data_IF_868885626561
#
_entry.id   IF_868885626561
#
_cell.length_a   1.000
_cell.length_b   1.000
_cell.length_c   1.000
_cell.angle_alpha   90.00
_cell.angle_beta   90.00
_cell.angle_gamma   90.00
#
_symmetry.space_group_name_H-M   'P 1'
#
loop_
_entity.id
_entity.type
_entity.pdbx_description
1 polymer ?
#
# COMPACT_ATOMS: atom_id res chain seq x y z
N UNK A 1 5.30 11.35 2.13
CA UNK A 1 4.21 11.37 1.80
C UNK A 1 4.07 13.43 1.64
N UNK A 2 4.04 13.72 2.99
CA UNK A 2 3.61 15.33 2.99
C UNK A 2 3.64 16.38 1.66
N UNK A 3 5.23 15.99 1.46
CA UNK A 3 6.09 16.24 0.68
C UNK A 3 5.60 16.58 -1.27
N UNK A 4 5.31 15.16 -0.88
CA UNK A 4 4.86 14.67 -2.36
C UNK A 4 3.06 15.54 -2.63
N UNK A 5 2.52 15.28 -1.73
CA UNK A 5 0.62 15.95 -1.60
C UNK A 5 0.96 17.33 -1.49
N UNK A 6 2.15 18.46 -0.75
CA UNK A 6 1.84 19.37 -1.39
C UNK A 6 2.27 19.68 -2.82
N UNK A 7 3.60 18.97 -3.50
CA UNK A 7 3.87 19.32 -4.63
C UNK A 7 2.18 18.85 -5.66
N UNK A 8 1.70 18.03 -5.36
CA UNK A 8 0.29 17.78 -6.01
C UNK A 8 -0.41 19.07 -5.91
N UNK A 9 -0.57 19.80 -4.65
CA UNK A 9 -1.74 20.51 -4.77
C UNK A 9 -1.59 21.67 -4.98
N UNK A 10 -0.27 21.94 -5.33
CA UNK A 10 0.35 23.02 -5.71
C UNK A 10 0.92 23.14 -7.44
N UNK A 11 0.30 21.72 -8.20
CA UNK A 11 -0.47 21.91 -9.48
C UNK A 11 -1.41 22.14 -9.57
N UNK A 12 -2.50 21.69 -8.55
CA UNK A 12 -3.81 21.88 -8.50
C UNK A 12 -3.91 23.04 -8.67
N UNK A 13 -3.95 23.65 -7.46
CA UNK A 13 -3.80 25.14 -7.41
C UNK A 13 -3.49 26.14 -8.18
N UNK A 14 -2.45 25.66 -9.10
CA UNK A 14 -1.98 26.09 -10.69
C UNK A 14 -3.07 26.33 -11.44
N UNK A 15 -4.09 25.81 -11.20
CA UNK A 15 -5.16 25.56 -12.39
C UNK A 15 -6.55 26.40 -11.95
N UNK A 16 -6.06 26.52 -10.64
CA UNK A 16 -7.54 27.59 -10.13
C UNK A 16 -8.20 28.61 -11.05
N UNK A 17 -9.40 28.31 -11.21
CA UNK A 17 -10.02 29.25 -11.69
C UNK A 17 -11.29 30.12 -11.07
N UNK A 18 -11.10 31.69 -10.81
CA UNK A 18 -11.50 32.29 -9.77
C UNK A 18 -12.60 32.89 -10.78
N UNK A 19 -14.19 32.58 -9.83
CA UNK A 19 -15.29 33.13 -10.38
C UNK A 19 -15.13 34.97 -10.93
N UNK A 20 -16.46 35.94 -11.39
CA UNK A 20 -15.89 36.77 -11.86
C UNK A 20 -16.32 37.63 -10.62
N UNK A 21 -15.59 39.01 -9.98
CA UNK A 21 -16.13 39.65 -8.68
C UNK A 21 -16.63 40.61 -9.25
N UNK A 22 -17.84 41.05 -9.36
CA UNK A 22 -18.52 42.39 -9.60
C UNK A 22 -19.21 42.67 -8.76
N UNK A 23 -19.61 44.28 -8.94
CA UNK A 23 -20.40 44.92 -7.97
C UNK A 23 -20.58 46.28 -7.67
N UNK A 24 -20.92 47.56 -6.96
CA UNK A 24 -21.08 48.25 -6.96
C UNK A 24 -20.53 49.23 -5.68
N UNK A 25 -19.98 50.33 -5.70
CA UNK A 25 -19.44 51.18 -4.79
C UNK A 25 -19.09 52.31 -4.90
N UNK A 26 -19.07 53.20 -3.61
CA UNK A 26 -19.00 54.90 -3.64
C UNK A 26 -17.36 54.97 -3.22
N UNK A 27 -16.63 56.09 -4.14
CA UNK A 27 -15.48 55.73 -4.48
C UNK A 27 -15.08 57.70 -4.43
N UNK A 28 -14.71 58.23 -2.92
CA UNK A 28 -15.03 59.60 -2.34
C UNK A 28 -14.79 60.13 -3.76
N UNK A 29 -13.85 61.01 -4.44
CA UNK A 29 -14.05 61.93 -5.60
C UNK A 29 -14.48 61.66 -6.96
N UNK A 30 -15.21 60.01 -7.64
CA UNK A 30 -15.15 59.65 -8.65
C UNK A 30 -16.82 59.41 -8.37
N UNK A 31 -17.61 59.28 -7.18
CA UNK A 31 -18.50 59.02 -7.04
C UNK A 31 -19.66 57.39 -7.37
N UNK A 32 -20.50 57.15 -7.46
CA UNK A 32 -20.73 55.72 -7.19
C UNK A 32 -20.46 54.88 -8.61
N UNK A 33 -19.38 54.12 -8.29
CA UNK A 33 -19.01 53.19 -9.71
C UNK A 33 -19.47 51.70 -9.35
N UNK A 34 -19.38 51.33 -11.16
CA UNK A 34 -19.86 49.62 -10.92
C UNK A 34 -18.35 49.24 -11.30
N UNK A 35 -18.27 47.80 -11.04
CA UNK A 35 -16.66 47.58 -11.15
C UNK A 35 -17.22 45.93 -11.47
N UNK A 36 -16.21 45.41 -12.66
CA UNK A 36 -16.18 43.90 -12.69
C UNK A 36 -14.54 43.38 -13.05
N UNK A 37 -14.21 42.55 -12.26
CA UNK A 37 -13.11 41.58 -12.31
C UNK A 37 -13.33 40.40 -12.74
N UNK A 38 -12.60 40.27 -14.20
CA UNK A 38 -12.56 38.56 -14.44
C UNK A 38 -10.95 38.20 -14.74
N UNK A 39 -10.97 37.23 -14.90
CA UNK A 39 -9.49 36.54 -15.02
C UNK A 39 -9.07 36.70 -16.40
N UNK A 40 -7.85 37.11 -17.17
CA UNK A 40 -6.85 36.61 -18.50
C UNK A 40 -6.38 35.77 -18.47
N UNK A 41 -6.40 34.98 -18.94
CA UNK A 41 -5.79 33.53 -19.02
C UNK A 41 -3.93 33.59 -18.51
N UNK A 42 -3.18 32.20 -17.66
CA UNK A 42 -2.46 32.15 -17.63
C UNK A 42 -1.76 32.50 -16.13
N UNK A 43 -1.35 31.36 -15.36
CA UNK A 43 -0.46 31.32 -14.40
C UNK A 43 -1.21 31.65 -13.29
N UNK A 44 -0.62 31.50 -11.60
CA UNK A 44 -1.33 31.42 -10.03
C UNK A 44 -0.26 31.93 -9.60
N UNK A 45 0.84 31.54 -9.50
CA UNK A 45 2.05 32.07 -8.02
C UNK A 45 1.39 33.63 -7.90
N UNK A 46 1.18 34.40 -8.44
CA UNK A 46 0.31 35.65 -9.39
C UNK A 46 -0.16 35.51 -10.28
N UNK A 47 -1.74 36.45 -9.83
CA UNK A 47 -2.89 36.29 -10.34
C UNK A 47 -2.19 37.57 -11.37
N UNK A 48 -2.00 37.11 -12.93
CA UNK A 48 -1.27 38.11 -13.71
C UNK A 48 -2.70 38.73 -14.49
N UNK A 49 -2.59 39.66 -15.09
CA UNK A 49 -2.91 40.49 -16.19
C UNK A 49 -4.82 40.03 -15.97
N UNK A 50 -5.49 40.37 -14.71
CA UNK A 50 -6.65 40.34 -14.18
C UNK A 50 -7.01 41.92 -15.10
N UNK A 51 -8.35 41.44 -15.56
CA UNK A 51 -9.41 42.59 -16.34
C UNK A 51 -10.02 43.46 -14.85
N UNK A 52 -9.93 44.78 -15.38
CA UNK A 52 -10.99 45.53 -14.81
C UNK A 52 -11.76 46.46 -15.67
N UNK A 53 -13.35 46.27 -15.17
CA UNK A 53 -13.89 47.35 -15.97
C UNK A 53 -14.89 48.35 -15.13
N UNK A 54 -15.58 49.46 -15.16
CA UNK A 54 -16.04 50.67 -14.34
C UNK A 54 -16.41 51.45 -15.57
N UNK A 55 -17.36 51.75 -15.79
CA UNK A 55 -18.68 52.88 -15.82
C UNK A 55 -18.39 54.08 -14.65
N UNK A 56 -17.12 54.82 -14.72
CA UNK A 56 -17.27 56.02 -14.35
C UNK A 56 -18.46 56.82 -14.90
N UNK A 57 -19.16 58.65 -13.89
CA UNK A 57 -19.88 59.05 -15.07
C UNK A 57 -19.98 60.08 -16.41
N UNK A 58 -18.52 59.62 -16.36
CA UNK A 58 -17.41 60.53 -17.35
C UNK A 58 -16.80 59.48 -18.27
N UNK A 59 -16.16 58.27 -17.97
CA UNK A 59 -15.61 57.60 -18.99
C UNK A 59 -16.00 56.11 -18.68
N UNK A 60 -15.90 54.81 -19.82
CA UNK A 60 -15.29 53.64 -19.20
C UNK A 60 -14.25 53.73 -19.28
N UNK A 61 -13.52 53.05 -18.17
CA UNK A 61 -12.37 52.72 -17.75
C UNK A 61 -11.84 51.16 -17.55
N UNK A 62 -11.11 51.08 -18.44
CA UNK A 62 -10.12 49.47 -18.45
C UNK A 62 -9.46 49.46 -18.36
N UNK A 63 -8.31 48.17 -17.73
CA UNK A 63 -7.28 48.06 -17.51
C UNK A 63 -7.20 46.42 -16.90
N UNK A 64 -5.44 46.49 -16.38
CA UNK A 64 -5.12 45.08 -15.97
C UNK A 64 -4.05 45.39 -14.73
N UNK A 65 -4.12 44.25 -14.01
CA UNK A 65 -3.79 44.15 -12.85
C UNK A 65 -3.44 43.28 -12.26
N UNK A 66 -2.17 43.04 -11.51
CA UNK A 66 -1.56 41.64 -10.77
C UNK A 66 -1.57 41.76 -9.54
N UNK A 67 -1.96 40.50 -8.90
CA UNK A 67 -2.21 40.30 -7.60
C UNK A 67 -1.09 39.25 -7.00
N UNK A 68 -0.24 39.85 -6.02
CA UNK A 68 0.26 38.89 -5.03
C UNK A 68 -0.09 38.64 -3.95
N UNK A 69 -0.46 37.36 -3.44
CA UNK A 69 -0.56 37.00 -2.14
C UNK A 69 0.79 36.39 -1.41
N UNK A 70 0.73 36.77 -0.12
CA UNK A 70 1.57 37.03 0.64
C UNK A 70 1.09 36.30 2.03
N UNK A 71 1.86 35.03 2.68
CA UNK A 71 1.19 34.83 4.27
C UNK A 71 0.19 33.87 3.71
N UNK A 72 -0.13 32.81 2.74
CA UNK A 72 -1.16 31.55 2.89
C UNK A 72 -0.68 31.12 3.59
N UNK A 73 -1.51 30.67 4.69
CA UNK A 73 -1.57 29.62 5.62
C UNK A 73 -2.97 28.38 4.67
N UNK A 74 -2.50 27.45 5.32
CA UNK A 74 -3.67 26.35 4.74
C UNK A 74 -3.49 25.18 5.93
N UNK A 75 -4.90 24.89 6.42
CA UNK A 75 -4.35 23.61 7.81
C UNK A 75 -5.85 22.81 7.12
N UNK A 76 -5.41 21.75 6.87
CA UNK A 76 -6.04 20.40 6.34
C UNK A 76 -6.16 19.68 6.91
N UNK A 77 -7.62 18.96 7.67
CA UNK A 77 -7.59 17.54 8.62
C UNK A 77 -8.31 16.88 7.38
N UNK A 78 -7.53 15.17 7.74
CA UNK A 78 -7.66 14.23 7.24
C UNK A 78 -8.16 13.12 7.66
N UNK A 79 -9.50 12.45 7.87
CA UNK A 79 -10.05 10.96 8.44
C UNK A 79 -9.90 10.01 7.58
N UNK A 80 -9.18 8.90 7.97
CA UNK A 80 -8.75 8.43 7.75
C UNK A 80 -9.83 6.88 8.16
N UNK A 81 -10.24 6.09 7.38
CA UNK A 81 -10.88 4.98 7.48
C UNK A 81 -10.85 3.47 6.98
N UNK A 82 -12.09 2.78 7.04
CA UNK A 82 -11.43 1.52 5.94
C UNK A 82 -13.07 1.56 5.50
N UNK A 83 -13.45 0.84 4.19
CA UNK A 83 -14.73 0.19 3.90
C UNK A 83 -14.90 -0.84 4.47
N UNK A 84 -16.29 -1.68 4.13
CA UNK A 84 -16.41 -2.96 4.21
C UNK A 84 -16.19 -4.09 3.54
N UNK A 85 -14.92 -3.90 2.63
CA UNK A 85 -13.82 -4.81 1.56
C UNK A 85 -12.61 -4.74 2.23
N UNK A 86 -12.56 -4.26 3.44
CA UNK A 86 -11.40 -3.69 4.45
C UNK A 86 -10.08 -2.93 3.19
N UNK A 87 -10.75 -1.89 2.46
CA UNK A 87 -9.83 -0.90 1.98
C UNK A 87 -9.80 -0.17 2.61
N UNK A 88 -8.11 0.81 2.49
CA UNK A 88 -8.57 2.42 3.03
C UNK A 88 -9.50 2.96 2.67
N UNK A 89 -9.70 3.99 3.49
CA UNK A 89 -10.73 5.32 2.96
C UNK A 89 -9.70 6.81 3.68
N UNK A 90 -9.90 7.45 2.89
CA UNK A 90 -9.41 9.04 3.06
C UNK A 90 -10.46 10.05 2.83
N UNK A 91 -10.56 11.14 3.60
CA UNK A 91 -11.46 12.19 3.59
C UNK A 91 -11.23 13.32 4.05
N UNK A 92 -11.74 14.69 3.57
CA UNK A 92 -11.53 15.76 4.48
C UNK A 92 -12.84 15.99 5.43
N UNK A 93 -11.53 15.94 6.94
CA UNK A 93 -12.59 16.15 7.92
C UNK A 93 -12.92 18.23 8.12
N UNK A 94 -11.91 18.42 7.86
CA UNK A 94 -11.43 20.10 8.26
C UNK A 94 -10.75 20.64 7.37
N UNK A 95 -11.08 21.81 6.83
CA UNK A 95 -10.51 22.61 6.01
C UNK A 95 -10.27 24.39 6.38
N UNK A 96 -9.03 24.50 6.78
CA UNK A 96 -8.71 26.18 6.80
C UNK A 96 -8.16 27.01 6.08
N UNK A 97 -7.92 27.76 5.33
CA UNK A 97 -7.39 28.65 4.00
C UNK A 97 -7.10 30.16 4.60
N UNK A 98 -6.40 30.50 5.21
CA UNK A 98 -5.77 32.07 5.27
C UNK A 98 -4.98 32.57 4.36
N UNK A 99 -4.98 34.12 4.05
CA UNK A 99 -4.33 35.11 2.96
C UNK A 99 -4.35 36.01 4.00
N UNK A 100 -2.63 36.58 4.81
CA UNK A 100 -2.50 37.60 5.72
C UNK A 100 -2.85 38.59 4.70
N UNK A 101 -2.13 38.86 2.97
CA UNK A 101 -2.03 39.91 2.57
C UNK A 101 -2.09 39.81 1.13
N UNK A 102 -2.49 40.86 0.75
CA UNK A 102 -3.15 40.90 -0.82
C UNK A 102 -2.14 41.96 -1.75
N UNK A 103 -1.45 42.28 -2.30
CA UNK A 103 -0.74 43.24 -2.63
C UNK A 103 -1.28 43.12 -4.21
N UNK A 104 -1.77 44.44 -5.15
CA UNK A 104 -2.07 44.90 -6.20
C UNK A 104 -1.37 46.15 -6.82
N UNK A 105 -1.23 45.31 -7.86
CA UNK A 105 -0.28 46.19 -9.17
C UNK A 105 -1.02 46.20 -10.43
N UNK A 106 -1.69 47.78 -10.34
CA UNK A 106 -2.08 47.91 -11.71
C UNK A 106 -1.34 48.87 -12.58
N UNK A 107 -1.39 48.09 -13.95
CA UNK A 107 -1.28 48.77 -14.99
C UNK A 107 -1.43 50.51 -15.04
N UNK A 108 -0.88 51.24 -14.75
CA UNK A 108 -1.15 52.58 -14.84
C UNK A 108 -1.33 53.56 -13.78
N UNK A 109 -1.47 54.95 -14.06
CA UNK A 109 -1.48 55.80 -12.86
C UNK A 109 -3.45 55.93 -12.61
N UNK A 110 -4.14 55.02 -11.93
CA UNK A 110 -5.22 55.05 -11.76
C UNK A 110 -5.06 54.98 -9.54
N UNK A 111 -4.56 55.66 -9.39
CA UNK A 111 -4.68 55.67 -7.55
C UNK A 111 -5.83 55.69 -7.03
N UNK A 112 -7.13 56.14 -7.76
CA UNK A 112 -8.25 55.94 -7.01
C UNK A 112 -8.65 54.16 -7.38
N UNK A 113 -8.10 53.46 -8.04
CA UNK A 113 -8.52 52.22 -8.50
C UNK A 113 -8.28 51.51 -7.11
N UNK A 114 -7.00 51.94 -6.45
CA UNK A 114 -6.34 50.58 -5.26
C UNK A 114 -6.74 51.23 -4.07
N UNK A 115 -7.76 52.38 -4.06
CA UNK A 115 -8.47 52.71 -2.54
C UNK A 115 -10.04 51.64 -3.09
N UNK A 116 -10.22 51.55 -4.24
CA UNK A 116 -11.67 50.64 -4.17
C UNK A 116 -11.17 49.07 -4.34
N UNK A 117 -9.92 48.88 -4.60
CA UNK A 117 -10.03 47.34 -4.56
C UNK A 117 -9.65 47.07 -2.69
N UNK A 118 -9.12 47.80 -1.96
CA UNK A 118 -8.45 47.56 -0.56
C UNK A 118 -10.01 48.17 0.40
N UNK A 119 -11.02 48.55 -0.20
CA UNK A 119 -12.06 49.00 0.22
C UNK A 119 -13.31 48.11 0.24
N UNK A 120 -13.27 47.96 -1.27
CA UNK A 120 -14.53 46.82 -1.46
C UNK A 120 -14.45 45.51 -2.44
N UNK A 121 -12.99 45.27 -2.59
CA UNK A 121 -12.82 44.14 -3.54
C UNK A 121 -12.13 43.05 -2.18
N UNK A 122 -11.05 43.69 -1.87
CA UNK A 122 -9.82 43.15 -0.82
C UNK A 122 -10.68 41.67 0.14
N UNK A 123 -11.22 42.24 0.57
CA UNK A 123 -11.40 41.17 2.01
C UNK A 123 -13.03 40.17 1.07
N UNK A 124 -13.84 40.42 0.06
CA UNK A 124 -14.32 39.79 -0.73
C UNK A 124 -13.53 38.91 -1.40
N UNK A 125 -12.42 39.52 -2.65
CA UNK A 125 -11.82 38.23 -3.27
C UNK A 125 -10.91 37.35 -2.27
N UNK A 126 -10.50 37.64 -0.85
CA UNK A 126 -9.75 37.12 0.16
C UNK A 126 -10.22 35.86 -0.04
N UNK A 127 -11.47 36.12 0.77
CA UNK A 127 -12.96 35.23 1.29
C UNK A 127 -13.13 33.94 0.12
N UNK A 128 -13.17 34.49 -1.01
CA UNK A 128 -13.30 33.56 -2.39
C UNK A 128 -12.44 32.90 -2.48
N UNK A 129 -11.21 33.37 -2.61
CA UNK A 129 -9.93 32.84 -2.40
C UNK A 129 -9.83 31.60 -1.90
N UNK A 130 -9.87 31.89 -0.57
CA UNK A 130 -9.80 30.80 0.68
C UNK A 130 -10.92 29.82 0.88
N UNK A 131 -12.11 29.81 -0.01
CA UNK A 131 -13.20 29.21 -0.08
C UNK A 131 -12.45 28.17 -0.95
N UNK A 132 -11.80 28.94 -2.47
CA UNK A 132 -11.81 28.12 -3.22
C UNK A 132 -10.40 27.12 -3.58
N UNK A 133 -9.51 27.49 -2.25
CA UNK A 133 -8.27 26.41 -2.39
C UNK A 133 -9.04 25.46 -1.29
N UNK A 134 -9.66 25.78 -0.44
CA UNK A 134 -10.71 24.63 0.44
C UNK A 134 -11.53 23.73 -0.79
N UNK A 135 -12.03 23.81 -1.37
CA UNK A 135 -12.92 23.18 -3.00
C UNK A 135 -12.05 22.31 -3.86
N UNK A 136 -10.65 22.52 -3.75
CA UNK A 136 -9.76 22.54 -4.43
C UNK A 136 -8.98 21.27 -3.93
N UNK A 137 -8.65 21.27 -2.34
CA UNK A 137 -8.17 20.16 -1.88
C UNK A 137 -9.45 19.12 -1.47
N UNK A 138 -10.12 19.34 -1.02
CA UNK A 138 -11.05 18.32 -1.08
C UNK A 138 -11.46 17.55 -2.30
N UNK A 139 -11.64 18.28 -4.01
CA UNK A 139 -11.80 17.53 -4.51
C UNK A 139 -10.21 16.59 -4.71
N UNK A 140 -8.53 17.35 -4.78
CA UNK A 140 -7.75 16.90 -4.61
C UNK A 140 -8.05 15.53 -3.87
N UNK A 141 -8.10 15.74 -2.58
CA UNK A 141 -8.46 14.34 -1.42
C UNK A 141 -8.96 13.23 -2.48
N UNK A 142 -10.48 13.67 -2.56
CA UNK A 142 -11.76 12.50 -3.72
C UNK A 142 -10.81 12.13 -4.58
N UNK A 143 -10.50 12.70 -5.03
CA UNK A 143 -9.96 12.16 -6.58
C UNK A 143 -8.71 11.40 -7.00
N UNK A 144 -7.73 12.36 -6.57
CA UNK A 144 -6.03 11.80 -6.45
C UNK A 144 -6.01 10.96 -5.18
N UNK A 145 -6.02 11.20 -3.75
CA UNK A 145 -5.36 10.61 -2.62
C UNK A 145 -6.44 9.55 -2.50
N UNK A 146 -7.67 9.79 -2.70
CA UNK A 146 -8.76 8.49 -2.13
C UNK A 146 -8.26 7.08 -3.47
N UNK A 147 -8.13 7.68 -4.88
CA UNK A 147 -8.09 6.89 -5.67
C UNK A 147 -6.57 6.24 -5.19
N UNK A 148 -5.28 6.76 -5.05
CA UNK A 148 -4.49 6.49 -4.69
C UNK A 148 -4.25 5.49 -3.94
N UNK A 149 -4.90 5.63 -2.24
CA UNK A 149 -4.94 4.76 -1.25
C UNK A 149 -5.63 3.28 -1.62
N UNK A 150 -6.70 3.61 -2.39
CA UNK A 150 -7.86 2.17 -2.93
C UNK A 150 -6.38 1.50 -3.56
N UNK A 151 -5.71 2.18 -4.57
CA UNK A 151 -4.75 1.04 -4.96
C UNK A 151 -4.08 0.10 -4.19
N UNK A 152 -4.27 0.07 -2.78
CA UNK A 152 -3.83 -0.86 -2.21
C UNK A 152 -4.50 -2.07 -2.11
N UNK A 153 -3.65 -3.85 -2.34
CA UNK A 153 -3.98 -4.84 -2.66
C UNK A 153 -5.17 -4.51 -1.44
N UNK A 154 -6.56 -5.61 -1.10
CA UNK A 154 -6.74 -6.39 -0.67
C UNK A 154 -6.64 -7.92 -0.25
N UNK A 155 -6.30 -8.03 -1.43
CA UNK A 155 -5.78 -9.87 -1.84
C UNK A 155 -4.73 -9.73 -2.80
N UNK A 156 -3.79 -10.46 -2.41
CA UNK A 156 -3.03 -10.49 -3.65
C UNK A 156 -2.33 -11.72 -3.81
N UNK A 157 -2.71 -12.19 -5.02
CA UNK A 157 -2.07 -14.02 -5.65
C UNK A 157 -0.64 -14.02 -5.18
N UNK A 158 -0.45 -15.10 -4.82
CA UNK A 158 0.83 -15.32 -4.81
C UNK A 158 1.39 -16.19 -5.71
N UNK A 159 0.60 -17.09 -6.19
CA UNK A 159 0.71 -18.36 -7.11
C UNK A 159 -0.48 -18.96 -7.91
N UNK A 160 -0.13 -19.93 -8.32
CA UNK A 160 -1.50 -20.36 -9.04
C UNK A 160 -2.79 -21.18 -7.34
N UNK A 161 -1.93 -21.43 -6.62
CA UNK A 161 -2.35 -21.84 -5.45
C UNK A 161 -3.01 -21.38 -4.54
N UNK A 162 -2.56 -20.07 -4.21
CA UNK A 162 -2.52 -19.32 -2.27
C UNK A 162 -2.30 -17.98 -2.71
N UNK A 163 -3.91 -16.86 -2.34
CA UNK A 163 -3.32 -16.03 -1.90
C UNK A 163 -2.92 -15.38 -0.72
N UNK A 164 -2.90 -14.02 -0.70
CA UNK A 164 -2.99 -13.53 0.69
C UNK A 164 -3.73 -12.33 1.14
N UNK A 165 -4.64 -12.14 2.15
CA UNK A 165 -5.63 -11.17 2.68
C UNK A 165 -4.94 -10.44 3.31
N UNK A 166 -4.55 -9.07 2.56
CA UNK A 166 -4.29 -7.95 3.37
C UNK A 166 -5.21 -6.97 3.79
N UNK A 167 -6.44 -7.36 3.86
CA UNK A 167 -7.75 -6.47 4.59
C UNK A 167 -7.11 -5.70 6.09
N UNK A 168 -7.87 -4.47 5.73
CA UNK A 168 -7.56 -3.65 7.06
C UNK A 168 -8.56 -4.21 8.42
N UNK A 169 -8.43 -4.56 8.76
CA UNK A 169 -9.14 -5.45 10.44
C UNK A 169 -9.73 -4.06 10.78
N UNK A 170 -9.23 -2.71 10.61
CA UNK A 170 -9.60 -1.56 11.48
C UNK A 170 -9.30 -0.67 10.37
N UNK A 171 -10.13 0.61 10.76
CA UNK A 171 -9.89 2.02 10.28
C UNK A 171 -8.29 2.25 10.98
N UNK A 172 -7.55 3.19 10.16
CA UNK A 172 -5.59 3.15 10.39
C UNK A 172 -6.35 4.08 11.98
N UNK A 173 -5.22 4.15 13.14
CA UNK A 173 -5.34 4.49 14.09
C UNK A 173 -3.86 5.76 14.17
N UNK A 174 -4.15 6.57 14.15
CA UNK A 174 -3.04 8.02 14.39
C UNK A 174 -3.16 8.50 15.58
N UNK A 175 -1.55 8.40 16.12
CA UNK A 175 -0.71 8.55 17.35
C UNK A 175 -0.19 9.53 17.47
N UNK A 176 0.58 10.46 18.15
CA UNK A 176 1.41 11.15 18.45
C UNK A 176 2.61 11.18 17.55
N UNK A 177 2.76 9.32 17.49
CA UNK A 177 4.11 9.26 16.77
C UNK A 177 4.29 8.26 15.71
N UNK A 178 3.12 7.76 15.26
CA UNK A 178 2.76 6.70 14.40
C UNK A 178 1.32 6.95 13.79
N UNK A 179 1.28 6.40 12.36
CA UNK A 179 0.13 5.71 11.81
C UNK A 179 -0.14 4.53 11.25
N UNK A 180 -0.78 3.63 12.43
CA UNK A 180 -0.38 2.20 12.44
C UNK A 180 -2.08 1.69 11.76
N UNK A 181 -1.36 1.07 10.45
CA UNK A 181 -2.71 0.49 9.96
C UNK A 181 -2.46 -1.71 10.19
N UNK A 182 -3.38 -1.88 10.82
CA UNK A 182 -3.84 -3.06 11.26
C UNK A 182 -4.30 -4.52 9.70
N UNK A 183 -3.88 -4.80 9.59
CA UNK A 183 -4.09 -6.11 8.08
C UNK A 183 -4.07 -7.17 8.65
N UNK A 184 -5.22 -7.94 8.37
CA UNK A 184 -5.02 -9.52 8.50
C UNK A 184 -4.22 -9.87 8.26
N UNK A 185 -3.01 -10.01 6.89
CA UNK A 185 -2.32 -10.66 6.93
C UNK A 185 -2.53 -12.57 7.32
N UNK A 186 -3.63 -12.62 5.93
CA UNK A 186 -3.77 -14.12 6.31
C UNK A 186 -3.37 -14.14 5.01
N UNK A 187 -2.78 -15.94 4.26
CA UNK A 187 -2.80 -16.45 3.73
C UNK A 187 -4.15 -17.51 3.42
N UNK A 188 -4.62 -17.67 2.32
CA UNK A 188 -5.60 -18.83 1.71
C UNK A 188 -5.48 -19.12 0.61
N UNK A 189 -6.41 -20.66 0.57
CA UNK A 189 -6.29 -21.32 -0.59
C UNK A 189 -6.78 -20.34 -1.90
N UNK A 190 -6.47 -20.81 -2.91
CA UNK A 190 -7.53 -20.34 -3.84
C UNK A 190 -8.47 -21.86 -4.50
N UNK A 191 -8.47 -23.07 -4.22
CA UNK A 191 -9.24 -24.36 -3.98
C UNK A 191 -10.61 -23.83 -3.12
N UNK A 192 -10.25 -23.57 -1.87
CA UNK A 192 -11.16 -24.04 -0.78
C UNK A 192 -10.47 -22.51 0.38
N UNK A 193 -11.39 -21.48 0.86
CA UNK A 193 -11.28 -21.00 1.63
C UNK A 193 -11.86 -21.19 3.38
N UNK A 194 -10.78 -21.83 4.32
CA UNK A 194 -10.91 -22.66 5.30
C UNK A 194 -10.72 -20.84 6.54
N UNK A 195 -11.19 -21.47 7.14
CA UNK A 195 -10.93 -20.33 8.63
C UNK A 195 -9.81 -20.96 9.48
N UNK A 196 -8.90 -20.51 9.86
CA UNK A 196 -7.91 -20.47 10.52
C UNK A 196 -7.95 -20.26 12.25
N UNK A 197 -7.86 -21.74 12.50
CA UNK A 197 -8.71 -22.22 13.87
C UNK A 197 -7.48 -21.75 15.35
N UNK A 198 -6.46 -20.95 14.89
CA UNK A 198 -5.76 -19.87 16.10
C UNK A 198 -6.05 -18.47 15.91
N UNK A 199 -5.65 -17.63 16.81
CA UNK A 199 -5.40 -15.63 16.54
C UNK A 199 -4.08 -15.67 16.94
N UNK A 200 -4.15 -14.29 16.02
CA UNK A 200 -2.92 -13.74 16.06
C UNK A 200 -2.16 -12.54 17.64
N UNK A 201 -1.06 -12.86 17.73
CA UNK A 201 -0.71 -12.83 18.74
C UNK A 201 -0.22 -10.71 18.49
N UNK A 202 -0.61 -9.91 19.69
CA UNK A 202 -0.27 -8.02 19.29
C UNK A 202 1.20 -8.36 18.58
N UNK A 203 1.67 -8.05 18.04
CA UNK A 203 2.73 -7.11 17.84
C UNK A 203 3.42 -5.87 18.60
N UNK A 204 4.99 -6.35 18.83
CA UNK A 204 5.32 -5.04 19.56
C UNK A 204 6.46 -4.50 18.72
N UNK A 205 6.41 -2.84 17.95
CA UNK A 205 7.10 -2.54 17.21
C UNK A 205 8.48 -1.55 18.37
N UNK A 206 9.54 -1.48 17.95
CA UNK A 206 10.78 -0.95 18.83
C UNK A 206 10.59 0.89 18.75
N UNK A 207 10.52 1.55 19.37
CA UNK A 207 10.61 2.28 19.70
C UNK A 207 10.91 3.62 18.59
N UNK A 208 11.85 2.90 18.02
CA UNK A 208 12.55 3.49 17.54
C UNK A 208 12.10 4.38 15.82
N UNK A 209 12.48 5.33 15.53
CA UNK A 209 11.58 6.46 14.47
C UNK A 209 13.20 6.50 13.17
N UNK A 210 13.75 5.70 13.31
CA UNK A 210 14.90 6.14 12.04
C UNK A 210 14.35 5.08 10.81
N UNK A 211 13.43 4.65 10.67
CA UNK A 211 12.69 4.57 8.85
C UNK A 211 11.11 5.33 9.09
N UNK A 212 11.10 4.97 7.24
CA UNK A 212 9.49 5.76 6.78
C UNK A 212 8.58 4.91 7.77
N UNK A 213 8.65 3.85 7.20
CA UNK A 213 7.64 2.35 7.07
C UNK A 213 8.10 1.00 8.19
N UNK A 214 7.74 0.92 9.08
CA UNK A 214 8.25 -0.23 9.81
C UNK A 214 6.54 -1.55 9.17
N UNK A 215 7.30 -2.92 8.97
CA UNK A 215 6.03 -3.67 8.88
C UNK A 215 6.78 -4.72 10.16
N UNK A 216 5.40 -5.22 10.57
CA UNK A 216 5.45 -6.34 11.33
C UNK A 216 4.62 -7.29 10.86
N UNK A 217 4.98 -8.89 10.98
CA UNK A 217 4.40 -10.14 10.49
C UNK A 217 4.31 -11.02 11.66
N UNK A 218 3.29 -11.22 12.27
CA UNK A 218 2.85 -12.39 13.38
C UNK A 218 3.58 -14.23 12.71
N UNK A 219 3.92 -14.76 13.78
CA UNK A 219 3.77 -16.32 13.93
C UNK A 219 2.45 -16.53 12.76
N UNK A 220 1.36 -15.97 13.26
CA UNK A 220 -0.11 -15.99 12.45
C UNK A 220 0.26 -16.31 10.92
N UNK A 221 0.90 -14.96 10.42
CA UNK A 221 0.63 -14.69 8.90
C UNK A 221 1.81 -15.90 8.14
N UNK A 222 2.69 -16.31 9.04
CA UNK A 222 3.63 -17.43 8.56
C UNK A 222 2.65 -19.02 8.25
N UNK A 223 2.39 -18.92 9.49
CA UNK A 223 1.37 -20.55 9.66
C UNK A 223 0.05 -20.21 9.25
N UNK A 224 -0.97 -19.24 8.80
CA UNK A 224 -1.71 -19.58 7.68
C UNK A 224 -0.96 -20.23 6.49
N UNK A 225 -0.05 -19.40 5.93
CA UNK A 225 0.79 -19.77 4.88
C UNK A 225 0.94 -21.45 5.02
N UNK A 226 1.75 -21.47 6.09
CA UNK A 226 1.53 -23.51 6.07
C UNK A 226 0.53 -24.23 5.45
N UNK A 227 -0.39 -23.79 6.10
CA UNK A 227 -1.85 -24.24 6.04
C UNK A 227 -2.23 -24.20 5.07
N UNK A 228 -2.14 -22.92 4.14
CA UNK A 228 -2.88 -22.56 2.28
C UNK A 228 -2.27 -23.67 1.48
N UNK A 229 -1.00 -24.00 2.18
CA UNK A 229 -0.11 -24.48 0.94
C UNK A 229 0.16 -26.16 1.18
N UNK A 230 -0.28 -26.36 2.21
CA UNK A 230 -0.65 -27.99 2.59
C UNK A 230 -2.00 -28.49 2.42
N UNK A 231 -2.91 -27.62 2.78
CA UNK A 231 -4.05 -28.04 1.92
C UNK A 231 -4.49 -27.64 0.49
N UNK A 232 -3.35 -26.70 0.29
CA UNK A 232 -4.09 -26.64 -1.79
C UNK A 232 -2.65 -28.14 -2.49
N UNK A 233 -2.46 -29.14 -1.30
CA UNK A 233 -1.80 -30.54 -1.73
C UNK A 233 -0.01 -29.66 -2.60
N UNK A 234 0.33 -28.46 -2.11
CA UNK A 234 1.14 -28.17 -2.41
C UNK A 234 2.31 -28.92 -1.94
N UNK A 235 2.45 -29.33 -0.95
CA UNK A 235 3.61 -30.07 0.00
C UNK A 235 4.03 -31.45 -0.44
N UNK A 236 3.67 -31.92 -1.23
CA UNK A 236 3.76 -33.15 -2.39
C UNK A 236 4.64 -33.30 -2.87
N UNK A 237 5.76 -33.97 -2.75
CA UNK A 237 6.94 -34.03 -3.93
C UNK A 237 7.20 -35.50 -4.29
N UNK A 238 7.65 -35.99 -5.44
CA UNK A 238 7.85 -37.51 -5.66
C UNK A 238 9.89 -37.19 -5.94
N UNK A 239 10.67 -38.02 -5.50
CA UNK A 239 11.75 -38.27 -5.71
C UNK A 239 12.07 -39.58 -6.65
N UNK A 240 12.20 -39.46 -7.78
CA UNK A 240 12.55 -40.52 -8.79
C UNK A 240 13.90 -40.43 -8.95
N UNK A 241 14.51 -42.03 -9.51
CA UNK A 241 15.91 -41.90 -9.78
C UNK A 241 16.49 -40.64 -11.09
N UNK A 242 15.69 -40.73 -11.52
CA UNK A 242 16.04 -39.56 -12.63
C UNK A 242 16.28 -37.93 -11.79
N UNK A 243 16.34 -37.53 -11.08
CA UNK A 243 16.91 -36.43 -9.78
C UNK A 243 17.84 -37.20 -9.18
N UNK A 244 18.47 -38.17 -9.15
CA UNK A 244 19.75 -38.57 -8.67
C UNK A 244 21.17 -38.08 -9.63
N UNK A 245 21.86 -37.43 -8.74
CA UNK A 245 22.95 -37.78 -10.18
C UNK A 245 23.66 -38.18 -9.82
N UNK A 246 23.93 -38.54 -11.90
CA UNK A 246 24.78 -40.02 -12.33
C UNK A 246 25.99 -40.07 -11.25
N UNK A 247 26.49 -39.29 -10.81
CA UNK A 247 27.76 -39.37 -9.85
C UNK A 247 27.38 -40.17 -8.54
N UNK A 248 26.75 -39.95 -8.35
CA UNK A 248 26.27 -40.50 -6.51
C UNK A 248 26.18 -41.38 -6.44
N UNK A 249 26.90 -41.80 -5.22
CA UNK A 249 27.16 -43.38 -4.92
C UNK A 249 25.98 -44.34 -4.27
N UNK A 250 24.91 -44.03 -4.67
CA UNK A 250 23.75 -44.26 -4.03
C UNK A 250 22.91 -44.11 -5.35
N UNK A 251 21.71 -45.55 -5.61
CA UNK A 251 20.41 -45.52 -6.51
C UNK A 251 19.38 -45.84 -5.91
N UNK A 252 18.63 -45.26 -6.34
CA UNK A 252 17.27 -45.61 -6.00
C UNK A 252 16.80 -47.00 -7.05
N UNK A 253 17.23 -48.31 -6.31
CA UNK A 253 16.85 -49.55 -6.48
C UNK A 253 16.88 -50.42 -4.99
N UNK A 254 15.70 -51.44 -5.04
CA UNK A 254 15.69 -52.55 -4.55
C UNK A 254 16.49 -52.96 -3.96
N UNK A 255 17.87 -53.50 -5.13
CA UNK A 255 18.87 -53.99 -4.92
C UNK A 255 19.75 -53.28 -3.95
N UNK A 256 19.84 -52.11 -4.41
CA UNK A 256 20.71 -50.82 -3.23
C UNK A 256 20.12 -50.91 -1.84
N UNK A 257 19.25 -50.59 -1.82
CA UNK A 257 18.28 -50.81 -0.38
C UNK A 257 18.59 -51.77 0.30
N UNK A 258 18.79 -53.41 -0.42
CA UNK A 258 18.65 -54.49 0.29
C UNK A 258 19.76 -54.64 0.90
N UNK A 259 20.81 -53.69 1.43
CA UNK A 259 21.67 -53.81 2.18
C UNK A 259 21.12 -53.18 3.57
N UNK A 260 20.34 -52.63 3.59
CA UNK A 260 19.97 -51.81 4.54
C UNK A 260 18.54 -52.65 4.75
N UNK A 261 17.71 -53.10 3.51
CA UNK A 261 16.32 -54.17 3.84
C UNK A 261 16.29 -55.13 2.70
N UNK A 262 17.01 -56.48 3.71
CA UNK A 262 17.19 -57.33 2.91
C UNK A 262 16.06 -57.80 2.17
N UNK A 263 14.73 -57.87 2.74
CA UNK A 263 13.28 -58.25 2.38
C UNK A 263 13.25 -58.12 0.99
N UNK A 264 13.63 -56.66 0.65
CA UNK A 264 13.49 -56.33 -0.66
C UNK A 264 13.73 -57.03 -2.22
N UNK A 265 15.01 -57.51 -1.98
CA UNK A 265 15.60 -58.09 -2.76
C UNK A 265 14.61 -59.34 -3.37
N UNK A 266 14.30 -60.25 -1.90
CA UNK A 266 13.55 -61.19 -1.89
C UNK A 266 11.79 -60.85 -2.61
N UNK A 267 11.53 -59.78 -2.42
CA UNK A 267 10.17 -59.82 -2.70
C UNK A 267 10.01 -59.33 -4.25
N UNK A 268 11.09 -58.07 -4.03
CA UNK A 268 10.84 -57.09 -5.53
C UNK A 268 12.18 -56.95 -5.80
N UNK A 269 12.91 -58.22 -6.73
CA UNK A 269 14.59 -57.96 -7.15
C UNK A 269 14.54 -57.47 -8.36
N UNK A 270 15.72 -56.57 -8.06
CA UNK A 270 16.06 -55.73 -9.09
C UNK A 270 14.72 -54.52 -9.88
N UNK A 271 14.14 -53.78 -8.78
CA UNK A 271 12.78 -53.25 -8.76
C UNK A 271 13.28 -51.60 -9.04
N UNK A 272 13.30 -50.32 -9.34
CA UNK A 272 13.68 -49.48 -9.36
C UNK A 272 12.51 -48.61 -7.76
N UNK A 273 13.22 -47.51 -7.60
CA UNK A 273 12.07 -47.32 -6.31
C UNK A 273 11.89 -45.95 -6.98
N UNK A 274 10.71 -45.50 -6.25
CA UNK A 274 10.42 -44.19 -6.17
C UNK A 274 10.00 -43.30 -4.62
N UNK A 275 10.13 -42.40 -4.19
CA UNK A 275 9.81 -41.57 -2.95
C UNK A 275 9.10 -40.71 -2.71
N UNK A 276 7.26 -40.85 -1.94
CA UNK A 276 6.95 -39.86 -1.83
C UNK A 276 6.41 -39.14 -0.77
N UNK A 277 7.48 -38.00 -0.88
CA UNK A 277 7.24 -36.94 0.08
C UNK A 277 5.79 -36.40 0.61
N UNK A 278 5.22 -36.10 1.69
CA UNK A 278 4.62 -35.50 1.86
C UNK A 278 4.33 -34.98 3.57
N UNK A 279 3.59 -33.79 3.44
CA UNK A 279 3.57 -33.28 5.11
C UNK A 279 2.26 -34.31 5.31
N UNK A 280 2.01 -34.66 6.79
CA UNK A 280 1.01 -35.20 7.33
C UNK A 280 -0.02 -33.89 7.43
N UNK A 281 0.72 -32.78 8.18
CA UNK A 281 -0.02 -31.82 8.64
C UNK A 281 0.93 -30.79 7.77
N UNK A 282 0.19 -29.55 8.37
CA UNK A 282 0.85 -28.14 7.80
C UNK A 282 1.61 -28.13 8.75
N UNK A 283 3.01 -27.58 8.25
CA UNK A 283 4.09 -27.55 9.37
C UNK A 283 4.09 -25.76 9.55
N UNK A 284 4.01 -25.92 11.20
CA UNK A 284 4.12 -25.05 12.45
C UNK A 284 5.76 -24.28 12.61
N UNK A 285 5.37 -22.73 12.59
CA UNK A 285 6.51 -21.67 12.56
C UNK A 285 6.71 -20.70 14.01
N UNK A 286 7.82 -20.86 14.90
CA UNK A 286 7.46 -19.82 16.06
C UNK A 286 8.72 -19.04 15.17
N UNK A 287 8.45 -17.76 16.09
CA UNK A 287 8.97 -16.50 16.31
C UNK A 287 9.68 -16.44 17.52
N UNK A 288 10.95 -16.32 18.02
CA UNK A 288 11.37 -16.20 19.50
C UNK A 288 12.44 -15.30 19.18
N UNK A 289 12.82 -15.26 20.54
CA UNK A 289 14.67 -14.29 20.36
C UNK A 289 15.58 -14.71 19.97
N UNK A 290 15.59 -16.22 19.61
CA UNK A 290 16.91 -16.88 19.00
C UNK A 290 16.97 -17.03 16.98
N UNK A 291 15.33 -16.50 16.76
CA UNK A 291 15.23 -16.19 15.53
C UNK A 291 13.76 -16.86 14.88
N UNK A 292 13.82 -17.28 13.85
CA UNK A 292 12.88 -18.12 13.52
C UNK A 292 12.91 -19.98 13.35
N UNK A 293 12.09 -20.63 13.81
CA UNK A 293 12.20 -22.25 13.74
C UNK A 293 11.09 -23.09 13.41
N UNK A 294 11.42 -23.29 12.26
CA UNK A 294 10.31 -24.58 11.46
C UNK A 294 10.05 -25.81 11.95
N UNK A 295 9.40 -26.47 12.69
CA UNK A 295 9.13 -28.20 12.59
C UNK A 295 8.41 -29.04 11.86
N UNK A 296 8.61 -28.95 10.45
CA UNK A 296 7.89 -30.02 10.05
C UNK A 296 8.11 -31.60 10.04
N UNK A 297 6.69 -32.42 9.82
CA UNK A 297 6.59 -33.45 9.83
C UNK A 297 7.13 -33.86 8.11
N UNK A 298 7.55 -34.87 8.04
CA UNK A 298 7.33 -35.16 6.58
C UNK A 298 7.56 -36.79 6.45
N UNK A 299 6.54 -37.13 5.85
CA UNK A 299 5.92 -38.63 5.70
C UNK A 299 7.08 -38.99 4.14
N UNK A 300 7.66 -39.78 4.25
CA UNK A 300 8.23 -40.01 3.28
C UNK A 300 7.87 -41.48 2.46
N UNK A 301 7.35 -41.95 1.84
CA UNK A 301 6.79 -43.47 1.33
C UNK A 301 7.36 -43.87 0.40
N UNK A 302 8.36 -45.24 1.08
CA UNK A 302 8.68 -46.00 -0.45
C UNK A 302 7.71 -46.46 -1.40
N UNK A 303 8.03 -46.72 -2.58
CA UNK A 303 7.42 -47.65 -3.65
C UNK A 303 8.49 -48.51 -4.08
N UNK A 304 8.13 -49.75 -4.76
CA UNK A 304 8.83 -50.30 -5.40
C UNK A 304 8.02 -49.99 -7.21
N UNK A 305 8.28 -49.72 -8.25
CA UNK A 305 7.94 -49.59 -9.75
C UNK A 305 8.11 -51.20 -10.12
N UNK A 306 6.50 -51.82 -10.39
CA UNK A 306 6.21 -53.12 -10.86
C UNK A 306 7.26 -52.58 -12.79
N UNK A 307 6.99 -54.21 -13.15
CA UNK A 307 6.97 -53.92 -14.56
C UNK A 307 5.81 -53.39 -15.61
N UNK A 308 4.40 -53.54 -14.63
CA UNK A 308 3.39 -52.71 -15.63
C UNK A 308 2.85 -51.68 -15.19
N UNK A 309 4.05 -50.74 -14.16
CA UNK A 309 3.96 -49.53 -13.68
C UNK A 309 3.23 -49.68 -12.58
N UNK A 310 2.77 -50.22 -11.76
CA UNK A 310 1.95 -49.97 -10.77
C UNK A 310 3.20 -49.97 -9.40
N UNK A 311 2.53 -49.08 -8.47
CA UNK A 311 3.35 -49.41 -7.37
C UNK A 311 3.37 -50.01 -6.07
N UNK A 312 4.36 -50.35 -5.98
CA UNK A 312 4.00 -51.64 -4.50
C UNK A 312 4.52 -50.90 -3.54
N UNK A 313 3.50 -50.35 -2.29
CA UNK A 313 3.73 -49.77 -1.34
C UNK A 313 5.21 -50.86 -0.53
N UNK A 314 6.60 -50.15 0.12
CA UNK A 314 7.45 -50.94 1.01
C UNK A 314 7.69 -50.31 1.93
N UNK A 315 7.78 -49.16 2.56
CA UNK A 315 7.69 -48.44 4.08
C UNK A 315 7.33 -47.05 4.08
N UNK A 316 7.15 -46.66 5.14
CA UNK A 316 6.65 -45.04 5.53
C UNK A 316 7.48 -44.98 6.31
N UNK A 317 8.40 -43.93 6.49
CA UNK A 317 9.16 -43.10 6.77
C UNK A 317 8.80 -41.86 7.66
N UNK A 318 8.82 -41.20 8.55
CA UNK A 318 8.24 -40.32 9.44
C UNK A 318 9.22 -39.33 9.98
N UNK A 319 9.94 -38.04 9.78
CA UNK A 319 10.81 -37.34 9.36
C UNK A 319 10.53 -36.05 10.09
N UNK A 320 11.13 -35.85 11.36
CA UNK A 320 10.82 -34.79 11.72
C UNK A 320 12.50 -34.18 12.31
N UNK A 321 12.15 -32.72 12.11
CA UNK A 321 13.13 -32.21 12.27
C UNK A 321 12.90 -30.29 12.56
N UNK A 322 13.87 -29.81 13.73
CA UNK A 322 14.00 -28.19 13.60
C UNK A 322 14.85 -27.93 12.37
N UNK A 323 14.21 -26.92 12.03
CA UNK A 323 14.72 -25.95 10.77
C UNK A 323 14.60 -24.54 11.17
N UNK A 324 16.08 -24.11 11.01
CA UNK A 324 16.17 -22.69 11.10
C UNK A 324 15.55 -21.61 10.08
N UNK A 325 15.00 -20.51 9.96
CA UNK A 325 14.77 -19.80 9.37
C UNK A 325 15.20 -18.35 8.94
N UNK A 326 16.01 -17.92 7.84
CA UNK A 326 16.75 -16.13 7.83
C UNK A 326 15.33 -15.88 7.05
N UNK A 327 15.51 -14.21 7.54
CA UNK A 327 13.76 -14.12 6.72
C UNK A 327 14.85 -12.45 6.47
N UNK A 328 14.55 -12.27 4.88
CA UNK A 328 14.90 -10.96 4.55
C UNK A 328 13.86 -9.79 3.36
N UNK A 329 14.04 -8.50 2.95
CA UNK A 329 13.39 -8.09 2.18
C UNK A 329 14.00 -7.73 0.90
N UNK A 330 13.63 -8.08 -0.57
CA UNK A 330 13.97 -7.57 -1.50
C UNK A 330 12.91 -7.55 -2.71
N UNK A 331 13.97 -6.23 -3.33
CA UNK A 331 13.00 -5.58 -3.99
C UNK A 331 11.08 -5.57 -3.63
N UNK A 332 10.95 -5.30 -2.43
CA UNK A 332 8.98 -5.21 -2.05
C UNK A 332 8.43 -6.73 -1.52
N UNK A 333 9.28 -7.85 -1.56
CA UNK A 333 8.78 -8.78 -1.29
C UNK A 333 9.27 -9.82 0.15
N UNK A 334 8.80 -10.45 0.77
CA UNK A 334 10.01 -10.82 1.90
C UNK A 334 9.85 -12.68 1.47
N UNK A 335 11.31 -12.44 1.29
CA UNK A 335 11.66 -13.80 0.89
C UNK A 335 12.80 -14.31 2.13
N UNK A 336 12.85 -15.69 2.04
CA UNK A 336 13.37 -16.85 3.53
C UNK A 336 14.12 -17.81 2.93
N UNK A 337 15.69 -18.09 3.69
CA UNK A 337 16.36 -18.98 3.65
C UNK A 337 16.46 -19.90 4.32
N UNK A 338 15.96 -21.13 3.89
CA UNK A 338 15.71 -22.66 5.10
C UNK A 338 17.16 -23.13 5.54
N UNK A 339 17.49 -23.46 6.50
CA UNK A 339 18.82 -23.81 6.51
C UNK A 339 18.86 -24.90 7.76
N UNK A 340 19.10 -26.30 7.32
CA UNK A 340 18.39 -27.63 8.35
C UNK A 340 19.80 -28.16 8.88
N UNK A 341 20.55 -27.38 8.80
CA UNK A 341 22.38 -27.74 10.15
C UNK A 341 22.67 -29.10 9.20
N UNK A 342 23.92 -29.41 10.06
CA UNK A 342 24.26 -30.75 9.70
C UNK A 342 23.51 -31.77 9.88
N UNK A 343 23.31 -32.71 8.99
CA UNK A 343 23.25 -34.40 9.29
C UNK A 343 24.14 -35.29 10.31
N UNK A 344 23.57 -35.45 11.70
CA UNK A 344 24.06 -36.32 12.73
C UNK A 344 23.94 -38.01 11.92
#
# INVERSE_FOLDING_TARGET
>A
AHQQGITILEKELAQLKLPDISGDSRVGRVGKVRYELSRSLHQVLALRNMLFSSPSPCSRDHGSFDLKLENVYIKIGLRLGSDTSGKPTVSMSDCSARISQVRVLFSGKLGWLYNLFHSAIESRFRKILEDKVCDIVDKSVHNELQTYVRTLPVTARINAKTGIDYALVAPPKATAQSLDADLKGEFYSLAHRSTVPFSPVPLVFPPDHDRMVYFGASSYFFNTGCIAYHEAGALVFEITEDMIPKNAAFRLGTSAFSAFIPQLQQMYPNMPMKFKLSTPTAPFLTIGPGGISLKPIVDAQAYAILPDSSLAPLFLLSLVRNVSVAVNVKSGRIVGSVDVGRYR
#
